data_IF_798235144245
#
_entry.id   IF_798235144245
#
_cell.length_a   1.000
_cell.length_b   1.000
_cell.length_c   1.000
_cell.angle_alpha   90.00
_cell.angle_beta   90.00
_cell.angle_gamma   90.00
#
_symmetry.space_group_name_H-M   'P 1'
#
loop_
_entity.id
_entity.type
_entity.pdbx_description
1 polymer ?
#
# COMPACT_ATOMS: atom_id res chain seq x y z
N UNK A 1 15.57 3.72 -10.07
CA UNK A 1 14.71 2.78 -9.49
C UNK A 1 14.61 2.73 -8.41
N UNK A 2 13.28 3.08 -8.54
CA UNK A 2 12.80 3.60 -6.85
C UNK A 2 12.18 2.25 -6.45
N UNK A 3 12.45 2.11 -4.73
CA UNK A 3 11.41 0.91 -3.91
C UNK A 3 10.23 2.18 -3.55
N UNK A 4 8.54 1.59 -4.38
CA UNK A 4 7.56 2.19 -3.11
C UNK A 4 7.39 1.74 -2.19
N UNK A 5 7.37 2.06 -1.04
CA UNK A 5 6.76 1.89 0.62
C UNK A 5 5.70 2.51 0.90
N UNK A 6 4.77 2.07 1.57
CA UNK A 6 3.19 2.86 2.52
C UNK A 6 3.83 2.41 4.15
N UNK A 7 3.58 3.63 4.58
CA UNK A 7 4.02 3.65 5.67
C UNK A 7 2.88 4.11 6.35
N UNK A 8 1.81 2.79 6.91
CA UNK A 8 0.68 3.83 7.77
C UNK A 8 0.54 2.88 9.35
N UNK A 9 -0.02 3.43 10.02
CA UNK A 9 -0.32 2.83 11.90
C UNK A 9 -2.20 2.70 11.78
N UNK A 10 -2.26 1.99 12.49
CA UNK A 10 -3.85 1.69 13.05
C UNK A 10 -3.80 2.29 14.66
N UNK A 11 -5.05 3.07 14.30
CA UNK A 11 -5.29 3.95 15.66
C UNK A 11 -5.55 3.02 16.98
N UNK A 12 -5.16 3.02 17.74
CA UNK A 12 -5.18 1.86 19.33
C UNK A 12 -7.01 1.88 19.82
N UNK A 13 -7.58 2.57 18.92
CA UNK A 13 -8.85 2.53 19.37
C UNK A 13 -10.11 3.03 18.30
N UNK A 14 -10.28 1.81 17.59
CA UNK A 14 -11.57 1.86 16.69
C UNK A 14 -10.88 1.97 15.24
N UNK A 15 -9.83 1.13 14.90
CA UNK A 15 -9.08 0.95 13.78
C UNK A 15 -9.86 -0.14 13.23
N UNK A 16 -10.27 -0.58 12.17
CA UNK A 16 -11.35 -1.78 11.69
C UNK A 16 -10.90 -1.54 10.25
N UNK A 17 -10.49 -3.24 9.81
CA UNK A 17 -9.66 -3.68 8.37
C UNK A 17 -8.43 -3.71 8.22
N UNK A 18 -7.94 -4.20 6.94
CA UNK A 18 -6.43 -4.74 6.75
C UNK A 18 -6.12 -5.80 7.65
N UNK A 19 -7.31 -6.55 8.66
CA UNK A 19 -6.94 -7.77 8.89
C UNK A 19 -6.80 -8.98 8.18
N UNK A 20 -7.88 -8.79 6.97
CA UNK A 20 -7.93 -9.81 6.15
C UNK A 20 -7.14 -9.97 4.95
N UNK A 21 -6.22 -11.02 5.12
CA UNK A 21 -5.15 -11.35 4.24
C UNK A 21 -5.73 -12.65 2.65
N UNK A 22 -5.36 -12.45 1.66
CA UNK A 22 -4.38 -11.09 1.00
C UNK A 22 -4.95 -10.24 0.58
N UNK A 23 -4.55 -9.17 1.17
CA UNK A 23 -4.16 -7.78 0.58
C UNK A 23 -3.92 -7.48 -1.04
N UNK A 24 -4.40 -7.26 -1.61
CA UNK A 24 -4.37 -7.07 -3.62
C UNK A 24 -4.05 -5.22 -3.20
N UNK A 25 -3.02 -5.65 -3.49
CA UNK A 25 -2.82 -3.53 -3.86
C UNK A 25 -2.10 -3.66 -5.45
N UNK A 26 -2.46 -2.45 -6.01
CA UNK A 26 -2.16 -2.21 -7.31
C UNK A 26 -1.17 -1.13 -7.10
N UNK A 27 -0.53 -0.45 -8.34
CA UNK A 27 -0.33 0.57 -8.51
C UNK A 27 -0.61 1.21 -9.95
N UNK A 28 -0.75 2.68 -10.40
CA UNK A 28 -0.80 3.12 -11.84
C UNK A 28 0.11 4.56 -12.39
N UNK A 29 0.49 4.41 -12.82
CA UNK A 29 1.23 5.90 -13.27
C UNK A 29 0.37 6.59 -14.36
N UNK A 30 0.01 7.96 -13.79
CA UNK A 30 -1.42 9.05 -14.07
C UNK A 30 -0.83 9.14 -15.98
N UNK A 31 0.92 9.15 -15.77
CA UNK A 31 0.91 10.03 -17.09
C UNK A 31 1.85 9.72 -18.01
N UNK A 32 2.15 8.18 -17.48
CA UNK A 32 2.81 7.79 -19.04
C UNK A 32 1.58 6.67 -19.23
N UNK A 33 1.12 7.03 -20.98
CA UNK A 33 0.53 5.80 -21.12
C UNK A 33 0.09 4.51 -21.26
N UNK A 34 2.03 4.09 -20.60
CA UNK A 34 1.89 2.54 -20.17
C UNK A 34 0.97 2.19 -19.16
N UNK A 35 -0.32 1.64 -18.97
CA UNK A 35 -0.69 1.23 -18.19
C UNK A 35 -0.41 0.25 -17.26
N UNK A 36 0.40 0.09 -16.41
CA UNK A 36 1.02 -1.34 -15.90
C UNK A 36 0.60 -0.83 -14.59
N UNK A 37 -0.91 -2.02 -14.40
CA UNK A 37 -1.56 -2.36 -13.68
C UNK A 37 -0.74 -3.72 -13.36
N UNK A 38 -0.08 -3.44 -11.86
CA UNK A 38 1.16 -3.94 -11.28
C UNK A 38 -0.10 -4.38 -9.83
N UNK A 39 -0.42 -5.91 -9.79
CA UNK A 39 -1.26 -6.34 -8.79
C UNK A 39 -0.21 -7.44 -7.74
N UNK A 40 -0.37 -7.21 -6.76
CA UNK A 40 0.67 -7.89 -5.75
C UNK A 40 -0.29 -8.00 -4.83
N UNK A 41 -0.45 -9.26 -4.49
CA UNK A 41 -0.69 -9.86 -3.51
C UNK A 41 -0.13 -10.33 -2.25
N UNK A 42 -0.38 -9.48 -0.97
CA UNK A 42 0.80 -9.34 0.34
C UNK A 42 -0.56 -10.69 0.88
N UNK A 43 0.99 -11.32 1.80
CA UNK A 43 0.82 -12.28 2.12
C UNK A 43 0.95 -12.48 3.72
N UNK A 44 0.90 -13.41 4.96
CA UNK A 44 0.62 -12.78 5.97
C UNK A 44 2.69 -12.87 6.35
N UNK A 45 3.12 -11.80 6.89
CA UNK A 45 4.41 -11.47 6.83
C UNK A 45 5.97 -10.68 5.72
N UNK A 46 4.26 -10.17 4.85
CA UNK A 46 5.11 -9.33 3.98
C UNK A 46 4.95 -7.46 4.48
N UNK A 47 4.12 -7.51 5.54
CA UNK A 47 3.97 -6.41 6.39
C UNK A 47 5.54 -6.43 7.61
N UNK A 48 5.96 -5.42 6.85
CA UNK A 48 7.14 -5.26 8.34
C UNK A 48 6.93 -4.42 9.84
N UNK A 49 6.24 -4.97 10.78
CA UNK A 49 6.04 -3.85 12.14
C UNK A 49 7.66 -3.92 12.72
N UNK A 50 7.64 -2.04 12.07
CA UNK A 50 8.21 -1.31 12.80
C UNK A 50 8.56 -1.45 14.43
N UNK A 51 9.46 -1.28 15.14
CA UNK A 51 9.28 -0.99 16.71
C UNK A 51 8.53 0.35 16.86
N UNK A 52 8.29 0.84 16.35
CA UNK A 52 7.50 2.08 16.71
C UNK A 52 6.27 1.95 16.49
N UNK A 53 5.61 0.69 15.88
CA UNK A 53 4.45 0.39 15.73
C UNK A 53 4.18 0.69 14.56
N UNK A 54 4.28 1.77 13.48
CA UNK A 54 4.14 1.81 12.13
C UNK A 54 3.92 0.30 11.57
N UNK A 55 3.18 0.48 10.38
CA UNK A 55 3.32 -0.87 9.43
C UNK A 55 4.14 -0.24 7.97
N UNK A 56 5.03 -0.64 7.69
CA UNK A 56 5.42 -0.93 6.77
C UNK A 56 5.20 -1.85 5.52
N UNK A 57 5.08 -1.35 4.34
CA UNK A 57 4.63 -2.75 3.25
C UNK A 57 5.77 -1.77 2.18
N UNK A 58 6.28 -2.84 1.59
CA UNK A 58 6.69 -2.47 0.01
C UNK A 58 5.78 -3.05 -1.10
N UNK A 59 5.83 -2.13 -1.38
CA UNK A 59 5.00 -1.93 -2.34
C UNK A 59 5.18 -2.23 -3.94
N UNK A 60 6.85 -2.35 -3.94
CA UNK A 60 7.64 -3.12 -4.80
C UNK A 60 8.74 -1.92 -5.29
N UNK A 61 9.20 -2.85 -6.48
CA UNK A 61 10.42 -1.80 -7.26
C UNK A 61 9.53 -0.96 -8.73
N UNK A 62 9.71 0.65 -8.20
CA UNK A 62 9.03 1.77 -9.93
C UNK A 62 10.10 2.04 -10.38
N UNK A 63 9.73 2.36 -11.53
CA UNK A 63 10.56 3.00 -12.59
C UNK A 63 10.15 4.20 -12.76
N UNK A 64 10.33 5.18 -12.04
CA UNK A 64 10.31 6.85 -12.06
C UNK A 64 11.15 7.27 -13.98
N UNK A 65 10.20 7.62 -14.95
CA UNK A 65 10.66 8.11 -15.69
C UNK A 65 11.05 9.60 -15.91
N UNK A 66 10.12 10.10 -15.21
CA UNK A 66 10.55 11.69 -14.80
C UNK A 66 10.26 12.41 -13.74
N UNK A 67 10.72 13.17 -13.36
CA UNK A 67 10.51 13.73 -11.67
C UNK A 67 9.07 14.11 -11.60
N UNK A 68 8.17 14.75 -12.67
CA UNK A 68 6.74 15.08 -12.43
C UNK A 68 6.08 13.89 -12.54
N UNK A 69 6.16 12.70 -12.80
CA UNK A 69 5.30 11.76 -12.49
C UNK A 69 4.39 11.03 -11.64
N UNK A 70 3.28 11.25 -11.82
CA UNK A 70 2.05 10.45 -10.75
C UNK A 70 1.61 9.83 -10.60
N UNK A 71 2.25 9.31 -9.44
CA UNK A 71 1.47 7.31 -9.08
C UNK A 71 0.28 7.35 -8.48
N UNK A 72 -1.07 6.75 -8.78
CA UNK A 72 -2.07 6.38 -8.90
C UNK A 72 -1.50 4.64 -7.56
N UNK A 73 -2.12 4.60 -6.29
CA UNK A 73 -2.04 3.29 -5.54
C UNK A 73 -3.08 3.52 -5.03
N UNK A 74 -3.57 1.56 -5.20
CA UNK A 74 -4.83 0.95 -4.34
C UNK A 74 -4.04 -0.30 -3.72
N UNK A 75 -5.07 -0.44 -2.82
CA UNK A 75 -5.16 -1.27 -1.74
C UNK A 75 -6.52 -1.97 -1.20
N UNK A 76 -6.66 -3.07 -1.37
CA UNK A 76 -7.97 -4.10 -1.28
C UNK A 76 -7.98 -5.22 -0.66
N UNK A 77 -8.39 -5.20 0.37
CA UNK A 77 -8.65 -6.71 0.99
C UNK A 77 -9.49 -7.71 0.03
N UNK A 78 -9.36 -8.81 -0.25
CA UNK A 78 -9.93 -9.82 -1.57
C UNK A 78 -10.81 -10.84 -0.68
N UNK A 79 -10.54 -10.89 0.58
CA UNK A 79 -11.47 -11.66 1.31
C UNK A 79 -13.01 -11.41 2.28
N UNK A 80 -12.15 -10.11 2.73
CA UNK A 80 -13.50 -9.50 3.52
C UNK A 80 -13.86 -7.80 3.22
N UNK A 81 -14.76 -7.26 2.22
CA UNK A 81 -15.20 -6.12 1.59
C UNK A 81 -15.83 -5.24 2.74
N UNK A 82 -14.94 -5.32 4.07
CA UNK A 82 -15.22 -4.50 5.50
C UNK A 82 -14.66 -3.04 4.72
N UNK A 83 -15.75 -2.31 6.01
CA UNK A 83 -15.20 -0.63 5.85
C UNK A 83 -13.27 -0.76 6.44
N UNK A 84 -12.82 0.59 6.37
CA UNK A 84 -11.76 0.62 6.66
C UNK A 84 -11.66 1.96 7.06
N UNK A 85 -11.25 2.18 8.28
CA UNK A 85 -11.52 3.28 9.60
C UNK A 85 -10.17 3.58 10.57
N UNK A 86 -9.90 4.26 10.96
CA UNK A 86 -8.87 4.62 11.76
C UNK A 86 -7.25 4.18 11.78
N UNK A 87 -7.20 4.54 10.78
CA UNK A 87 -5.36 4.26 9.72
C UNK A 87 -5.40 5.73 9.41
N UNK A 88 -3.90 5.84 9.67
CA UNK A 88 -3.13 7.27 9.80
C UNK A 88 -1.68 6.40 8.70
N UNK A 89 -1.65 7.70 7.27
CA UNK A 89 -0.99 7.32 6.21
C UNK A 89 -0.03 8.28 6.95
N UNK A 90 1.57 7.82 6.94
CA UNK A 90 2.92 8.69 6.51
C UNK A 90 3.17 8.83 5.65
N UNK A 91 3.63 9.66 4.67
CA UNK A 91 4.43 10.12 3.58
C UNK A 91 5.75 10.52 3.59
N UNK A 92 6.85 9.74 3.08
CA UNK A 92 7.94 9.73 2.97
C UNK A 92 8.67 10.59 2.14
#
# INVERSE_FOLDING_TARGET
MYGAYIVFKEQEMGSFGFESLPLEMSFCSTRTEVYNDRRVFLLQGTQGCREDGWLEIELGEYYVGSDDEEIEMSILETREGGWKGGIIVQGI
#
